data_IF_572815419818
#
_entry.id   IF_572815419818
#
_cell.length_a   1.000
_cell.length_b   1.000
_cell.length_c   1.000
_cell.angle_alpha   90.00
_cell.angle_beta   90.00
_cell.angle_gamma   90.00
#
_symmetry.space_group_name_H-M   'P 1'
#
loop_
_entity.id
_entity.type
_entity.pdbx_description
1 polymer ?
#
# COMPACT_ATOMS: atom_id res chain seq x y z
N UNK A 1 42.92 15.59 -9.27
CA UNK A 1 42.84 14.22 -9.36
C UNK A 1 41.77 13.67 -9.35
N UNK A 2 41.12 13.96 -10.51
CA UNK A 2 39.43 13.40 -11.64
C UNK A 2 38.92 12.06 -11.16
N UNK A 3 37.63 12.54 -10.70
CA UNK A 3 36.78 11.53 -10.29
C UNK A 3 36.64 10.55 -11.84
N UNK A 4 36.85 9.09 -11.68
CA UNK A 4 36.35 8.19 -12.38
C UNK A 4 35.08 7.61 -12.10
N UNK A 5 33.82 7.85 -13.11
CA UNK A 5 32.86 6.78 -12.52
C UNK A 5 32.96 5.57 -13.21
N UNK A 6 32.79 4.46 -12.50
CA UNK A 6 32.56 2.64 -12.94
C UNK A 6 31.27 2.67 -13.69
N UNK A 7 31.43 2.08 -14.42
CA UNK A 7 30.32 1.92 -15.90
C UNK A 7 29.27 1.31 -15.43
N UNK A 8 27.97 1.44 -16.30
CA UNK A 8 27.28 0.47 -16.26
C UNK A 8 27.58 -0.45 -17.27
N UNK A 9 26.46 -1.73 -17.43
CA UNK A 9 26.61 -2.43 -18.59
C UNK A 9 25.64 -2.80 -19.47
N UNK A 10 25.95 -1.84 -20.59
CA UNK A 10 24.62 -2.25 -21.72
C UNK A 10 25.11 -3.64 -22.13
N UNK A 11 23.48 -4.24 -22.29
CA UNK A 11 24.15 -5.29 -23.22
C UNK A 11 22.53 -5.69 -23.66
N UNK A 12 22.36 -4.60 -24.95
CA UNK A 12 21.78 -4.91 -26.47
C UNK A 12 22.56 -5.75 -27.41
N UNK A 13 21.39 -7.22 -27.59
CA UNK A 13 22.06 -7.97 -28.19
C UNK A 13 20.82 -7.99 -29.30
N UNK A 14 20.33 -7.76 -29.91
CA UNK A 14 19.76 -8.22 -31.05
C UNK A 14 18.89 -9.53 -31.61
N UNK A 15 17.53 -8.96 -31.77
CA UNK A 15 17.00 -10.12 -32.86
C UNK A 15 17.05 -11.70 -32.93
N UNK A 16 16.53 -12.27 -32.44
CA UNK A 16 15.74 -13.35 -33.16
C UNK A 16 14.46 -13.82 -33.42
N UNK A 17 14.25 -13.62 -34.45
CA UNK A 17 12.58 -14.31 -35.34
C UNK A 17 12.58 -15.45 -34.28
N UNK A 18 11.59 -15.69 -33.48
CA UNK A 18 10.23 -16.72 -32.86
C UNK A 18 9.50 -16.01 -32.98
N UNK A 19 8.71 -17.04 -34.01
CA UNK A 19 6.69 -16.51 -33.76
C UNK A 19 6.38 -17.48 -32.84
N UNK A 20 5.97 -17.12 -31.68
CA UNK A 20 4.78 -17.88 -30.86
C UNK A 20 3.96 -17.61 -31.05
N UNK A 21 3.18 -18.78 -32.11
CA UNK A 21 2.26 -19.63 -32.29
C UNK A 21 0.89 -19.25 -31.94
N UNK A 22 0.04 -18.46 -32.20
CA UNK A 22 -1.35 -18.45 -32.43
C UNK A 22 -1.99 -19.59 -31.61
N UNK A 23 -1.65 -19.41 -29.97
CA UNK A 23 -2.46 -20.56 -29.20
C UNK A 23 -2.66 -19.65 -27.83
N UNK A 24 -3.38 -18.08 -28.26
CA UNK A 24 -3.86 -18.00 -26.50
C UNK A 24 -5.09 -18.24 -26.14
N UNK A 25 -4.69 -19.15 -25.40
CA UNK A 25 -6.43 -19.44 -24.64
C UNK A 25 -7.17 -18.27 -24.73
N UNK A 26 -8.10 -18.81 -25.04
CA UNK A 26 -9.39 -17.64 -25.11
C UNK A 26 -9.39 -17.27 -23.19
N UNK A 27 -8.18 -15.43 -23.60
CA UNK A 27 -8.92 -15.10 -22.20
C UNK A 27 -10.20 -14.80 -22.06
N UNK A 28 -11.37 -15.60 -21.49
CA UNK A 28 -12.49 -15.59 -21.31
C UNK A 28 -12.25 -14.22 -19.99
N UNK A 29 -13.10 -13.44 -20.11
CA UNK A 29 -13.16 -12.03 -18.99
C UNK A 29 -12.90 -12.53 -17.86
N UNK A 30 -12.36 -11.84 -16.74
CA UNK A 30 -13.16 -12.29 -15.47
C UNK A 30 -14.51 -12.25 -14.92
N UNK A 31 -15.08 -11.24 -15.96
CA UNK A 31 -16.75 -11.15 -16.03
C UNK A 31 -17.00 -12.31 -16.16
N UNK A 32 -17.31 -13.13 -17.59
CA UNK A 32 -17.70 -13.90 -18.35
C UNK A 32 -17.23 -15.11 -17.63
N UNK A 33 -16.35 -15.28 -16.67
CA UNK A 33 -15.82 -16.82 -15.97
C UNK A 33 -17.06 -16.52 -14.85
N UNK A 34 -17.10 -15.32 -14.00
CA UNK A 34 -18.15 -15.20 -13.02
C UNK A 34 -19.49 -15.74 -13.29
N UNK A 35 -19.47 -15.29 -14.61
CA UNK A 35 -21.54 -15.60 -15.03
C UNK A 35 -21.41 -16.81 -15.00
N UNK A 36 -20.33 -17.63 -16.09
CA UNK A 36 -19.99 -18.99 -16.07
C UNK A 36 -20.89 -20.07 -15.29
N UNK A 37 -19.36 -19.91 -13.87
CA UNK A 37 -19.61 -19.94 -12.42
C UNK A 37 -21.22 -19.68 -12.08
N UNK A 38 -21.76 -18.61 -11.98
CA UNK A 38 -22.80 -18.69 -11.55
C UNK A 38 -24.05 -19.48 -12.40
N UNK A 39 -23.91 -19.31 -13.57
CA UNK A 39 -25.07 -19.92 -14.36
C UNK A 39 -24.97 -21.88 -13.65
N UNK A 40 -23.89 -22.36 -13.93
CA UNK A 40 -23.43 -24.02 -13.43
C UNK A 40 -24.14 -23.68 -12.45
N UNK A 41 -23.36 -23.20 -11.00
CA UNK A 41 -24.10 -23.44 -9.38
C UNK A 41 -25.75 -23.13 -9.65
N UNK A 42 -26.37 -22.52 -10.38
CA UNK A 42 -27.68 -22.25 -10.58
C UNK A 42 -28.67 -23.26 -11.38
N UNK A 43 -27.65 -23.73 -12.51
CA UNK A 43 -28.34 -24.65 -13.27
C UNK A 43 -28.67 -26.25 -12.55
N UNK A 44 -26.93 -26.93 -12.19
CA UNK A 44 -26.81 -27.92 -11.99
C UNK A 44 -28.30 -28.66 -11.29
N UNK A 45 -27.89 -28.19 -9.90
CA UNK A 45 -29.34 -28.66 -8.46
C UNK A 45 -30.93 -28.61 -9.50
N UNK A 46 -30.82 -28.49 -10.46
CA UNK A 46 -32.48 -28.67 -11.78
C UNK A 46 -32.12 -28.99 -12.82
N UNK A 47 -30.67 -29.86 -13.15
CA UNK A 47 -30.54 -30.63 -14.47
C UNK A 47 -31.84 -31.54 -14.52
N UNK A 48 -31.81 -32.28 -13.20
CA UNK A 48 -32.98 -33.81 -13.65
C UNK A 48 -33.52 -33.54 -13.86
N UNK A 49 -34.66 -32.73 -12.85
CA UNK A 49 -36.04 -31.91 -13.18
C UNK A 49 -36.84 -31.38 -14.67
N UNK A 50 -35.27 -30.64 -15.17
CA UNK A 50 -35.49 -30.14 -16.43
C UNK A 50 -35.43 -30.79 -17.32
N UNK A 51 -34.97 -32.46 -17.06
CA UNK A 51 -34.42 -33.07 -18.34
C UNK A 51 -36.61 -33.85 -18.43
N UNK A 52 -36.32 -34.48 -17.07
CA UNK A 52 -38.14 -34.57 -16.58
C UNK A 52 -38.96 -33.91 -16.95
N UNK A 53 -39.14 -32.59 -17.08
CA UNK A 53 -39.75 -31.75 -17.60
C UNK A 53 -39.82 -31.81 -19.57
N UNK A 54 -38.69 -31.82 -20.05
CA UNK A 54 -39.23 -31.78 -21.22
C UNK A 54 -39.35 -32.87 -21.92
N UNK A 55 -38.99 -34.30 -21.17
CA UNK A 55 -39.92 -35.25 -21.40
C UNK A 55 -41.18 -35.06 -21.41
N UNK A 56 -41.88 -34.49 -20.09
CA UNK A 56 -42.80 -34.62 -19.98
C UNK A 56 -43.70 -33.27 -20.89
N UNK A 57 -43.10 -32.76 -21.26
CA UNK A 57 -43.90 -31.55 -22.47
C UNK A 57 -44.12 -32.31 -23.38
N UNK A 58 -43.53 -33.55 -24.13
CA UNK A 58 -44.00 -34.60 -25.07
C UNK A 58 -44.67 -35.42 -25.08
N UNK A 59 -45.32 -35.69 -23.60
CA UNK A 59 -46.01 -36.63 -23.63
C UNK A 59 -47.72 -36.24 -23.19
N UNK A 60 -47.29 -35.16 -21.95
CA UNK A 60 -48.42 -34.37 -21.55
C UNK A 60 -48.39 -33.00 -21.21
N UNK A 61 -48.47 -32.08 -22.25
CA UNK A 61 -48.10 -30.69 -22.29
C UNK A 61 -48.76 -29.78 -20.98
N UNK A 62 -50.08 -30.27 -20.62
CA UNK A 62 -50.98 -29.51 -19.75
C UNK A 62 -50.32 -29.50 -18.34
N UNK A 63 -49.78 -30.95 -18.15
CA UNK A 63 -49.36 -31.47 -16.87
C UNK A 63 -48.24 -31.19 -17.01
N UNK A 64 -47.21 -30.78 -17.67
CA UNK A 64 -46.13 -29.83 -17.62
C UNK A 64 -45.93 -28.58 -17.52
N UNK A 65 -46.24 -28.18 -17.97
CA UNK A 65 -47.21 -26.42 -17.67
C UNK A 65 -47.31 -26.16 -16.45
N UNK A 66 -48.11 -27.50 -15.47
CA UNK A 66 -48.62 -27.47 -14.16
C UNK A 66 -47.64 -27.87 -13.15
N UNK A 67 -46.46 -28.49 -13.99
CA UNK A 67 -44.59 -28.67 -13.03
C UNK A 67 -43.93 -27.57 -13.10
N UNK A 68 -43.94 -26.88 -14.06
CA UNK A 68 -43.15 -25.44 -14.86
C UNK A 68 -43.33 -24.33 -13.81
N UNK A 69 -45.00 -24.16 -14.04
CA UNK A 69 -45.64 -23.43 -13.11
C UNK A 69 -45.14 -23.16 -11.33
N UNK A 70 -45.04 -24.90 -11.10
CA UNK A 70 -44.60 -25.17 -9.67
C UNK A 70 -43.12 -24.70 -9.50
N UNK A 71 -42.27 -25.31 -10.42
CA UNK A 71 -40.73 -25.33 -10.12
C UNK A 71 -40.15 -24.10 -10.33
N UNK A 72 -40.80 -23.01 -11.30
CA UNK A 72 -40.49 -21.77 -11.59
C UNK A 72 -40.37 -20.58 -10.61
N UNK A 73 -40.76 -20.62 -9.65
CA UNK A 73 -40.22 -19.46 -8.64
C UNK A 73 -39.60 -20.56 -7.70
N UNK A 74 -38.67 -21.24 -7.34
CA UNK A 74 -37.92 -22.15 -6.66
C UNK A 74 -36.33 -22.11 -7.77
N UNK A 75 -36.33 -22.31 -8.93
CA UNK A 75 -35.01 -22.17 -9.20
C UNK A 75 -34.99 -20.38 -9.56
N UNK A 76 -35.87 -19.61 -9.50
CA UNK A 76 -35.24 -18.21 -9.28
C UNK A 76 -34.90 -17.70 -7.99
N UNK A 77 -35.65 -18.23 -7.16
CA UNK A 77 -35.24 -18.05 -5.45
C UNK A 77 -33.82 -18.87 -5.47
N UNK A 78 -33.35 -20.08 -5.75
CA UNK A 78 -32.02 -20.42 -5.82
C UNK A 78 -30.59 -19.83 -6.61
N UNK A 79 -31.75 -19.38 -8.01
CA UNK A 79 -30.77 -18.50 -8.92
C UNK A 79 -30.65 -17.04 -7.98
N UNK A 80 -31.13 -16.73 -6.90
CA UNK A 80 -30.83 -15.21 -6.63
C UNK A 80 -30.29 -15.78 -5.12
N UNK A 81 -30.24 -16.87 -4.33
CA UNK A 81 -29.49 -17.29 -3.41
C UNK A 81 -27.67 -17.64 -3.65
N UNK A 82 -27.96 -18.22 -4.82
CA UNK A 82 -26.51 -18.76 -5.39
C UNK A 82 -25.89 -17.13 -5.80
N UNK A 83 -26.65 -16.33 -6.26
CA UNK A 83 -25.98 -15.26 -6.88
C UNK A 83 -25.29 -14.01 -5.62
N UNK A 84 -26.45 -14.33 -4.76
CA UNK A 84 -26.06 -13.34 -3.19
C UNK A 84 -24.99 -13.96 -2.65
N UNK A 85 -24.89 -15.54 -2.74
CA UNK A 85 -23.72 -16.07 -2.03
C UNK A 85 -22.15 -15.96 -2.80
N UNK A 86 -22.30 -15.74 -4.00
CA UNK A 86 -20.90 -15.44 -4.79
C UNK A 86 -20.44 -14.32 -4.60
N UNK A 87 -21.29 -13.21 -4.65
CA UNK A 87 -21.60 -11.80 -4.32
C UNK A 87 -20.55 -11.78 -2.62
N UNK A 88 -21.32 -12.52 -1.97
CA UNK A 88 -21.14 -12.51 -0.45
C UNK A 88 -19.47 -12.97 -0.34
N UNK A 89 -19.21 -14.21 -0.77
CA UNK A 89 -17.57 -14.56 -0.82
C UNK A 89 -16.46 -13.52 -1.58
N UNK A 90 -17.00 -12.55 -2.49
CA UNK A 90 -16.41 -11.72 -3.18
C UNK A 90 -16.10 -10.22 -2.42
N UNK A 91 -17.35 -10.20 -1.00
CA UNK A 91 -17.28 -9.03 -0.80
C UNK A 91 -16.41 -9.35 1.16
N UNK A 92 -16.30 -10.55 1.09
CA UNK A 92 -15.46 -11.30 2.53
C UNK A 92 -14.18 -11.35 1.77
N UNK A 93 -13.60 -11.55 0.66
CA UNK A 93 -12.51 -11.27 0.43
C UNK A 93 -11.61 -10.25 0.16
N UNK A 94 -12.94 -9.30 -0.49
CA UNK A 94 -12.04 -7.83 -0.46
C UNK A 94 -11.92 -7.28 1.02
N UNK A 95 -13.06 -7.39 1.71
CA UNK A 95 -12.88 -6.87 3.10
C UNK A 95 -11.32 -7.65 3.85
N UNK A 96 -11.19 -8.83 3.68
CA UNK A 96 -9.75 -9.42 3.98
C UNK A 96 -8.45 -8.77 3.51
N UNK A 97 -8.61 -8.29 2.26
CA UNK A 97 -7.78 -7.89 1.54
C UNK A 97 -7.67 -6.24 2.21
N UNK A 98 -8.23 -5.89 2.46
CA UNK A 98 -8.45 -4.42 2.78
C UNK A 98 -8.22 -4.46 4.51
N UNK A 99 -8.44 -5.24 4.96
CA UNK A 99 -7.51 -5.47 6.35
C UNK A 99 -6.12 -5.50 6.54
N UNK A 100 -5.65 -6.33 5.48
CA UNK A 100 -4.28 -6.92 5.44
C UNK A 100 -3.44 -5.00 4.72
N UNK A 101 -4.00 -4.48 3.97
CA UNK A 101 -3.39 -3.29 3.88
C UNK A 101 -3.58 -2.46 4.53
N UNK A 102 -4.75 -1.93 5.73
CA UNK A 102 -4.80 -1.68 6.75
C UNK A 102 -3.70 -2.06 7.60
N UNK A 103 -3.31 -2.95 7.82
CA UNK A 103 -2.36 -3.40 8.52
C UNK A 103 -1.42 -3.25 8.41
N UNK A 104 -0.91 -2.89 6.93
CA UNK A 104 0.41 -2.81 6.35
C UNK A 104 0.67 -1.13 6.73
N UNK A 105 -0.67 -0.31 5.97
CA UNK A 105 -0.03 0.67 6.35
C UNK A 105 -0.33 1.69 7.66
N UNK A 106 -0.71 1.21 8.31
CA UNK A 106 -0.86 1.19 9.86
C UNK A 106 0.93 1.08 10.05
N UNK A 107 1.52 0.25 9.81
CA UNK A 107 2.84 -0.20 10.30
C UNK A 107 3.73 0.75 9.05
N UNK A 108 3.71 1.06 8.39
CA UNK A 108 4.49 2.36 7.39
C UNK A 108 4.03 3.76 8.13
N UNK A 109 3.33 4.08 8.77
CA UNK A 109 2.82 5.32 9.21
C UNK A 109 3.87 5.22 10.62
N UNK A 110 3.23 4.56 11.32
CA UNK A 110 4.22 4.07 12.37
C UNK A 110 5.53 3.55 12.67
N UNK A 111 6.22 3.58 11.57
CA UNK A 111 7.94 3.77 10.63
C UNK A 111 8.12 5.15 10.85
N UNK A 112 6.99 5.70 10.07
CA UNK A 112 7.44 6.92 9.51
C UNK A 112 7.49 8.14 10.94
N UNK A 113 6.21 7.98 11.56
CA UNK A 113 6.62 8.39 12.57
C UNK A 113 7.62 8.89 13.51
N UNK A 114 8.22 7.32 13.56
CA UNK A 114 9.67 6.72 14.49
C UNK A 114 10.47 7.49 13.88
N UNK A 115 10.72 7.76 12.79
CA UNK A 115 11.54 8.37 12.02
C UNK A 115 11.76 10.08 11.82
N UNK A 116 10.24 10.67 11.91
CA UNK A 116 10.22 12.03 12.14
C UNK A 116 10.54 12.16 13.83
N UNK A 117 10.21 11.62 14.50
CA UNK A 117 10.48 12.11 15.85
C UNK A 117 12.10 11.66 16.49
N UNK A 118 12.77 11.31 15.48
CA UNK A 118 14.18 10.92 15.82
C UNK A 118 14.54 12.50 15.21
N UNK A 119 14.03 12.78 14.10
CA UNK A 119 14.65 13.89 13.26
C UNK A 119 14.68 15.24 13.95
N UNK A 120 13.58 15.25 14.91
CA UNK A 120 13.40 15.97 15.88
C UNK A 120 13.81 16.46 16.82
N UNK A 121 14.05 14.72 17.92
CA UNK A 121 14.68 14.75 18.49
C UNK A 121 16.66 15.14 18.68
N UNK A 122 16.61 15.15 16.99
CA UNK A 122 18.35 15.38 16.67
C UNK A 122 18.39 16.88 16.44
N UNK A 123 17.19 17.53 15.98
CA UNK A 123 17.09 18.82 15.47
C UNK A 123 17.22 19.66 16.86
N UNK A 124 16.74 19.37 17.69
CA UNK A 124 16.73 19.77 19.32
C UNK A 124 18.26 19.85 19.61
N UNK A 125 18.50 18.86 19.74
CA UNK A 125 20.38 18.35 20.00
C UNK A 125 21.20 19.23 19.20
N UNK A 126 21.18 19.28 18.35
CA UNK A 126 22.19 20.32 17.88
C UNK A 126 21.62 21.72 17.92
N UNK A 127 20.37 22.23 18.30
CA UNK A 127 20.02 23.57 18.80
C UNK A 127 20.39 23.90 20.02
N UNK A 128 20.38 22.79 20.84
CA UNK A 128 21.00 22.81 22.45
C UNK A 128 22.72 23.20 22.17
N UNK A 129 22.97 22.38 21.41
CA UNK A 129 24.62 22.31 21.16
C UNK A 129 25.25 23.66 20.88
N UNK A 130 24.39 24.41 19.69
CA UNK A 130 24.38 25.67 18.95
C UNK A 130 24.54 26.62 20.09
N UNK A 131 23.80 26.78 20.96
CA UNK A 131 23.07 27.87 22.18
C UNK A 131 24.69 27.53 23.01
N UNK A 132 24.85 26.39 23.63
CA UNK A 132 25.61 26.11 24.10
C UNK A 132 27.16 27.01 24.05
N UNK A 133 27.49 26.67 22.70
CA UNK A 133 28.69 26.87 22.00
C UNK A 133 28.66 28.92 21.83
N UNK A 134 27.38 28.79 21.50
CA UNK A 134 27.16 30.47 20.97
C UNK A 134 28.00 31.30 22.66
N UNK A 135 26.75 30.68 23.73
CA UNK A 135 27.45 31.23 25.08
C UNK A 135 28.50 31.55 25.44
N UNK A 136 29.57 30.21 25.44
CA UNK A 136 30.79 29.61 25.78
C UNK A 136 31.92 30.77 25.21
N UNK A 137 31.51 31.25 23.47
CA UNK A 137 31.79 31.80 22.66
C UNK A 137 31.63 33.74 23.32
N UNK A 138 30.75 33.95 23.54
CA UNK A 138 30.51 35.06 24.06
C UNK A 138 31.26 35.38 25.65
N UNK A 139 31.16 34.16 26.55
CA UNK A 139 31.95 34.29 27.96
C UNK A 139 33.58 34.07 27.96
N UNK A 140 34.03 33.64 26.56
CA UNK A 140 35.19 33.67 26.43
C UNK A 140 35.50 35.22 25.86
N UNK A 141 34.69 35.96 24.90
CA UNK A 141 35.30 37.44 24.17
C UNK A 141 35.08 38.14 25.31
N UNK A 142 34.12 37.91 26.35
CA UNK A 142 33.99 38.82 27.31
C UNK A 142 35.41 38.81 28.34
N UNK A 143 35.23 38.00 28.92
CA UNK A 143 37.18 37.46 29.65
C UNK A 143 38.40 38.14 28.72
N UNK A 144 38.54 37.76 27.61
CA UNK A 144 39.45 38.67 26.65
C UNK A 144 39.44 40.20 26.68
N UNK A 145 38.17 40.65 26.75
CA UNK A 145 38.00 41.93 26.64
C UNK A 145 38.29 42.66 28.04
N UNK A 146 38.10 42.00 28.89
CA UNK A 146 38.61 42.68 30.52
C UNK A 146 40.02 43.19 30.56
N UNK A 147 39.91 44.31 30.60
CA UNK A 147 40.98 45.09 31.29
C UNK A 147 41.71 44.63 32.45
N UNK A 148 42.39 43.56 32.40
CA UNK A 148 43.70 43.41 33.31
C UNK A 148 44.65 45.13 33.64
N UNK A 149 44.00 45.24 34.71
CA UNK A 149 44.86 46.68 34.98
C UNK A 149 44.98 46.21 36.31
N UNK A 150 46.47 46.02 36.66
CA UNK A 150 46.99 45.65 37.91
C UNK A 150 48.20 46.53 37.85
N UNK A 151 48.00 47.87 38.60
CA UNK A 151 48.91 48.66 38.88
C UNK A 151 50.02 49.24 37.96
N UNK A 152 49.71 50.00 37.29
CA UNK A 152 50.29 51.43 36.57
C UNK A 152 49.94 52.52 37.63
N UNK A 153 49.24 52.44 38.33
CA UNK A 153 49.01 53.29 39.49
C UNK A 153 50.06 54.09 40.44
N UNK A 154 50.91 53.00 40.34
CA UNK A 154 51.93 53.08 41.57
C UNK A 154 53.12 53.75 41.04
N UNK A 155 53.53 54.05 39.73
CA UNK A 155 55.06 54.61 39.06
C UNK A 155 54.83 56.17 39.05
N UNK A 156 53.66 56.66 38.87
CA UNK A 156 53.72 57.88 38.14
C UNK A 156 54.41 59.30 39.26
N UNK A 157 54.36 58.81 40.92
CA UNK A 157 54.80 59.63 41.68
C UNK A 157 56.36 59.97 42.05
N UNK A 158 57.27 58.86 41.21
CA UNK A 158 58.69 59.26 41.25
C UNK A 158 59.41 59.87 39.79
N UNK A 159 58.31 60.72 39.49
CA UNK A 159 59.02 61.96 38.28
C UNK A 159 58.95 63.04 38.51
N UNK A 160 58.83 63.20 39.83
CA UNK A 160 59.04 64.68 40.00
C UNK A 160 60.06 65.01 41.34
N UNK A 161 61.06 65.02 41.12
CA UNK A 161 62.16 65.74 41.80
C UNK A 161 63.73 65.97 40.96
N UNK A 162 63.94 66.37 40.45
CA UNK A 162 65.22 67.42 40.69
C UNK A 162 64.88 68.38 40.09
#
# INVERSE_FOLDING_TARGET
MELRPCELPNLSNKDSDVEPSDHVPLLTSPSQHEEETRHTLATEPFQPTLKVLADLECDDPKFAFLVARLIGPYRRLWESCVSKHINGQKLEQSNQNLKEAGTYLRKERDGLQLRHDKQLARLRFFGQALESSRERLISLLDNWNYPYSPNLVGLLDVIREE
#
